data_IF_685595582569
#
_entry.id   IF_685595582569
#
_cell.length_a   1.000
_cell.length_b   1.000
_cell.length_c   1.000
_cell.angle_alpha   90.00
_cell.angle_beta   90.00
_cell.angle_gamma   90.00
#
_symmetry.space_group_name_H-M   'P 1'
#
loop_
_entity.id
_entity.type
_entity.pdbx_description
1 polymer ?
#
# COMPACT_ATOMS: atom_id res chain seq x y z
N UNK A 1 -19.91 8.85 2.21
CA UNK A 1 -18.98 7.63 1.37
C UNK A 1 -17.75 7.75 2.38
N UNK A 2 -17.23 6.80 2.51
CA UNK A 2 -16.40 7.00 4.33
C UNK A 2 -15.34 6.77 3.95
N UNK A 3 -14.16 7.87 4.45
CA UNK A 3 -13.37 8.09 4.09
C UNK A 3 -11.99 6.89 4.70
N UNK A 4 -11.11 6.22 4.34
CA UNK A 4 -10.12 5.45 4.60
C UNK A 4 -8.97 5.86 5.26
N UNK A 5 -8.82 6.99 4.60
CA UNK A 5 -7.68 7.89 4.65
C UNK A 5 -7.83 8.76 4.50
N UNK A 6 -7.59 10.16 4.84
CA UNK A 6 -7.66 11.65 5.36
C UNK A 6 -6.11 12.14 5.61
N UNK A 7 -5.50 13.28 4.48
CA UNK A 7 -4.56 13.45 5.40
C UNK A 7 -4.68 15.17 4.85
N UNK A 8 -4.69 15.98 6.12
CA UNK A 8 -5.40 17.42 5.95
C UNK A 8 -3.82 18.39 6.63
N UNK A 9 -3.71 18.98 5.57
CA UNK A 9 -2.54 19.86 5.37
C UNK A 9 -1.22 19.36 5.80
N UNK A 10 -0.90 18.33 5.58
CA UNK A 10 0.41 17.46 6.27
C UNK A 10 1.53 17.61 5.93
N UNK A 11 2.69 18.51 6.54
CA UNK A 11 3.60 18.80 6.85
C UNK A 11 4.87 17.65 6.73
N UNK A 12 5.91 17.02 6.16
CA UNK A 12 7.02 16.64 7.22
C UNK A 12 8.50 17.51 6.65
N UNK A 13 9.17 17.81 7.59
CA UNK A 13 10.39 18.45 7.88
C UNK A 13 11.34 17.34 8.15
N UNK A 14 12.82 16.87 7.83
CA UNK A 14 13.78 16.22 7.99
C UNK A 14 14.55 17.38 8.62
N UNK A 15 15.76 16.84 9.27
CA UNK A 15 16.81 17.74 9.59
C UNK A 15 16.16 19.14 10.80
N UNK A 16 17.40 19.90 10.63
CA UNK A 16 16.89 21.78 11.55
C UNK A 16 17.93 22.36 10.60
N UNK A 17 17.58 23.33 10.48
CA UNK A 17 18.43 24.50 10.38
C UNK A 17 18.99 24.12 9.27
N UNK A 18 20.15 25.09 8.58
CA UNK A 18 20.69 24.45 7.27
C UNK A 18 20.32 23.26 6.43
N UNK A 19 20.70 22.33 6.66
CA UNK A 19 20.07 20.95 6.53
C UNK A 19 18.79 20.54 6.65
N UNK A 20 17.82 21.30 6.63
CA UNK A 20 16.48 21.07 6.69
C UNK A 20 16.13 20.92 5.20
N UNK A 21 15.09 19.67 5.32
CA UNK A 21 14.35 18.96 3.98
C UNK A 21 13.10 18.73 3.97
N UNK A 22 12.17 19.88 3.29
CA UNK A 22 10.96 19.91 3.73
C UNK A 22 10.14 18.76 2.69
N UNK A 23 10.47 17.82 2.96
CA UNK A 23 9.69 16.16 2.19
C UNK A 23 7.79 16.55 1.80
N UNK A 24 7.22 16.80 2.71
CA UNK A 24 6.07 17.11 2.28
C UNK A 24 5.51 18.33 2.87
N UNK A 25 4.53 19.34 1.87
CA UNK A 25 4.08 20.36 2.54
C UNK A 25 2.71 20.71 2.13
N UNK A 26 1.80 20.78 3.63
CA UNK A 26 0.78 20.96 3.31
C UNK A 26 -0.26 20.07 2.98
N UNK A 27 -0.05 19.04 2.45
CA UNK A 27 -0.90 18.01 1.63
C UNK A 27 -1.79 17.94 2.19
N UNK A 28 -2.91 17.95 1.26
CA UNK A 28 -4.68 17.75 1.01
C UNK A 28 -4.80 15.87 0.39
N UNK A 29 -5.30 15.40 1.00
CA UNK A 29 -5.50 14.06 0.26
C UNK A 29 -6.63 12.91 0.73
N UNK A 30 -7.51 12.83 0.62
CA UNK A 30 -8.45 11.87 0.75
C UNK A 30 -8.48 10.87 0.17
N UNK A 31 -9.18 9.68 0.39
CA UNK A 31 -8.74 8.04 -0.27
C UNK A 31 -10.42 7.75 0.60
N UNK A 32 -11.41 7.09 -0.51
CA UNK A 32 -12.34 6.75 -0.12
C UNK A 32 -12.67 5.23 -0.19
N UNK A 33 -13.36 4.42 0.59
CA UNK A 33 -13.40 2.93 0.72
C UNK A 33 -13.99 2.34 -0.44
N UNK A 34 -12.53 1.72 -1.37
CA UNK A 34 -13.28 1.38 -2.47
C UNK A 34 -12.52 1.77 -3.52
N UNK A 35 -11.47 2.70 -3.21
CA UNK A 35 -10.78 3.57 -4.01
C UNK A 35 -9.35 3.63 -4.35
N UNK A 36 -9.03 3.82 -5.28
CA UNK A 36 -7.74 3.18 -5.86
C UNK A 36 -7.14 4.45 -6.45
N UNK A 37 -5.76 5.40 -5.12
CA UNK A 37 -5.17 6.38 -5.58
C UNK A 37 -3.80 5.90 -6.08
N UNK A 38 -3.44 6.54 -7.28
CA UNK A 38 -1.79 6.54 -8.10
C UNK A 38 -1.58 7.91 -7.60
N UNK A 39 0.03 7.82 -6.93
CA UNK A 39 0.40 8.87 -6.40
C UNK A 39 1.84 9.26 -7.56
N UNK A 40 1.87 9.70 -8.20
CA UNK A 40 3.19 10.11 -9.38
C UNK A 40 4.08 11.32 -9.09
N UNK A 41 5.19 10.87 -9.69
CA UNK A 41 6.10 12.27 -9.80
C UNK A 41 7.13 11.72 -9.83
N UNK A 42 8.54 12.97 -9.76
CA UNK A 42 9.70 12.14 -10.16
C UNK A 42 10.12 11.65 -8.79
N UNK A 43 11.36 11.38 -8.86
CA UNK A 43 12.21 10.98 -7.75
C UNK A 43 12.40 12.15 -6.99
N UNK A 44 12.49 11.73 -5.59
CA UNK A 44 12.60 12.79 -4.07
C UNK A 44 11.41 13.40 -3.68
N UNK A 45 10.38 13.54 -4.78
CA UNK A 45 9.34 14.53 -4.40
C UNK A 45 8.52 14.35 -3.35
N UNK A 46 8.67 13.19 -2.65
CA UNK A 46 8.00 12.88 -1.37
C UNK A 46 7.02 11.55 -1.22
N UNK A 47 6.80 11.07 -2.28
CA UNK A 47 6.39 9.77 -2.14
C UNK A 47 6.06 8.93 -1.48
N UNK A 48 7.21 8.41 -1.10
CA UNK A 48 7.67 6.99 -0.18
C UNK A 48 7.22 7.87 1.84
N UNK A 49 7.47 9.33 1.36
CA UNK A 49 7.18 9.81 2.75
C UNK A 49 5.73 10.06 3.16
N UNK A 50 5.02 9.89 2.21
CA UNK A 50 3.38 10.36 2.50
C UNK A 50 3.04 9.12 2.13
N UNK A 51 3.36 7.99 2.05
CA UNK A 51 3.25 6.64 2.19
C UNK A 51 3.25 5.87 3.97
N UNK A 52 4.74 6.35 4.15
CA UNK A 52 5.29 5.80 5.51
C UNK A 52 4.44 6.87 6.84
N UNK A 53 3.59 8.48 6.16
CA UNK A 53 2.93 8.75 7.59
C UNK A 53 1.45 8.31 6.94
N UNK A 54 1.10 8.51 6.20
CA UNK A 54 -0.19 7.67 5.64
C UNK A 54 -0.35 6.11 6.31
N UNK A 55 1.11 5.21 6.43
CA UNK A 55 0.79 3.83 7.22
C UNK A 55 1.01 3.80 8.60
N UNK A 56 0.96 5.24 9.70
CA UNK A 56 1.76 5.42 10.67
C UNK A 56 3.09 5.12 10.83
N UNK A 57 3.87 4.86 10.04
CA UNK A 57 5.41 4.31 10.15
C UNK A 57 6.33 5.12 10.61
N UNK A 58 5.77 6.51 10.03
CA UNK A 58 6.72 8.11 10.53
C UNK A 58 5.29 9.17 11.12
N UNK A 59 5.57 10.31 11.86
CA UNK A 59 4.82 11.08 12.23
C UNK A 59 4.93 12.11 11.57
N UNK A 60 3.95 12.78 10.85
CA UNK A 60 3.51 14.23 10.43
C UNK A 60 4.39 15.07 11.49
N UNK A 61 5.27 16.38 10.97
CA UNK A 61 5.37 17.23 11.86
C UNK A 61 4.46 18.36 11.98
N UNK A 62 3.52 18.24 11.13
CA UNK A 62 2.10 19.08 10.98
C UNK A 62 0.88 18.76 10.30
N UNK A 63 -0.45 19.08 10.61
CA UNK A 63 -1.29 18.74 9.95
C UNK A 63 -2.24 17.89 10.90
N UNK A 64 -2.66 16.24 10.08
CA UNK A 64 -3.68 15.83 10.76
C UNK A 64 -3.45 14.35 9.56
N UNK A 65 -3.37 13.40 10.31
CA UNK A 65 -3.71 12.44 9.70
C UNK A 65 -4.57 11.00 9.87
N UNK A 66 -5.54 10.93 9.57
CA UNK A 66 -6.85 9.82 9.50
C UNK A 66 -7.17 9.15 8.93
N UNK A 67 -6.97 7.52 10.06
CA UNK A 67 -7.23 6.86 9.01
C UNK A 67 -8.91 5.80 9.68
N UNK A 68 -9.49 5.57 8.63
CA UNK A 68 -10.69 5.13 9.75
C UNK A 68 -11.35 6.35 10.40
N UNK A 69 -11.26 7.32 10.21
CA UNK A 69 -11.81 8.66 11.17
C UNK A 69 -10.91 8.83 12.13
N UNK A 70 -9.68 8.05 12.38
CA UNK A 70 -9.12 7.85 13.85
C UNK A 70 -7.51 9.00 13.38
N UNK A 71 -7.66 9.92 13.91
CA UNK A 71 -6.55 10.71 13.88
C UNK A 71 -4.84 10.21 14.75
N UNK A 72 -4.01 9.90 14.17
CA UNK A 72 -2.78 9.37 14.52
C UNK A 72 -2.06 9.74 15.75
N UNK A 73 -2.29 10.93 15.59
CA UNK A 73 -1.42 11.55 16.42
C UNK A 73 -2.21 11.76 17.93
N UNK A 74 -3.93 11.34 17.89
CA UNK A 74 -4.43 11.02 19.28
C UNK A 74 -4.25 9.72 20.26
N UNK A 75 -3.73 8.73 19.31
CA UNK A 75 -3.59 7.73 19.73
C UNK A 75 -2.43 6.79 20.53
N UNK A 76 -1.98 6.03 21.32
CA UNK A 76 -1.25 5.46 21.82
C UNK A 76 -0.19 5.10 20.47
N UNK A 77 1.02 4.86 21.02
CA UNK A 77 2.07 4.06 20.26
C UNK A 77 1.72 2.45 19.92
N UNK A 78 0.66 2.35 21.14
CA UNK A 78 0.61 1.04 21.13
C UNK A 78 -0.91 0.60 20.44
N UNK A 79 -2.02 1.50 20.21
CA UNK A 79 -2.88 1.18 19.62
C UNK A 79 -2.61 1.72 17.94
N UNK A 80 -1.56 2.89 17.46
CA UNK A 80 -0.79 2.80 16.08
C UNK A 80 -0.43 1.41 15.94
N UNK A 81 0.73 0.90 16.56
CA UNK A 81 0.92 -0.73 15.71
C UNK A 81 -0.27 -1.50 16.07
N UNK A 82 -1.67 -1.31 16.74
CA UNK A 82 -2.22 -2.69 16.35
C UNK A 82 -2.91 -2.20 15.20
N UNK A 83 -3.59 -0.52 14.34
CA UNK A 83 -3.68 -0.31 13.72
C UNK A 83 -3.17 -0.39 12.12
N UNK A 84 -1.66 -0.42 12.58
CA UNK A 84 -0.66 -1.13 11.20
C UNK A 84 -0.89 -2.93 11.30
N UNK A 85 -1.31 -3.66 12.36
CA UNK A 85 -1.10 -5.18 12.09
C UNK A 85 -2.94 -5.22 11.41
N UNK A 86 -3.83 -4.48 12.09
CA UNK A 86 -5.48 -4.71 11.77
C UNK A 86 -6.34 -4.01 10.37
N UNK A 87 -5.44 -2.86 10.33
CA UNK A 87 -6.76 -2.11 9.34
C UNK A 87 -5.31 -1.91 7.69
N UNK A 88 -4.05 -1.58 8.17
CA UNK A 88 -3.36 -0.98 7.12
C UNK A 88 -2.37 -2.13 6.40
N UNK A 89 -2.32 -2.44 5.18
CA UNK A 89 -1.35 -3.63 4.68
C UNK A 89 -0.16 -2.61 3.77
N UNK A 90 1.15 -2.86 4.29
CA UNK A 90 2.14 -2.01 3.46
C UNK A 90 2.58 -2.97 2.59
N UNK A 91 3.08 -2.38 1.35
CA UNK A 91 4.40 -3.00 0.71
C UNK A 91 5.11 -1.83 -0.09
N UNK A 92 6.28 -2.51 0.81
CA UNK A 92 7.33 -1.47 0.79
C UNK A 92 8.17 -1.67 -0.69
N UNK A 93 9.63 -0.78 -1.22
CA UNK A 93 10.14 -1.17 -2.54
C UNK A 93 10.94 -2.14 -2.21
N UNK A 94 11.97 -2.23 -1.26
CA UNK A 94 12.66 -2.95 -0.95
C UNK A 94 11.80 -4.14 -0.08
N UNK A 95 10.77 -4.78 -0.13
CA UNK A 95 10.01 -5.74 -0.34
C UNK A 95 10.05 -5.94 1.64
N UNK A 96 10.67 -5.49 2.45
CA UNK A 96 11.35 -5.75 3.97
C UNK A 96 10.45 -7.43 4.15
N UNK A 97 11.03 -8.24 4.01
CA UNK A 97 11.15 -9.37 4.54
C UNK A 97 11.50 -9.86 5.42
N UNK A 98 11.05 -10.71 6.49
CA UNK A 98 12.49 -10.93 7.32
C UNK A 98 13.05 -11.95 6.91
N UNK A 99 14.34 -11.92 6.92
CA UNK A 99 15.42 -12.65 6.40
C UNK A 99 15.25 -14.11 7.33
N UNK A 100 14.96 -14.16 8.29
CA UNK A 100 15.20 -15.54 9.39
C UNK A 100 13.87 -16.08 9.77
N UNK A 101 12.60 -15.36 8.55
CA UNK A 101 11.19 -16.32 8.46
C UNK A 101 10.96 -16.75 7.07
N UNK A 102 10.22 -18.04 7.01
CA UNK A 102 10.18 -18.53 5.62
C UNK A 102 8.98 -17.68 4.84
N UNK A 103 8.73 -17.66 3.39
CA UNK A 103 7.29 -16.94 3.26
C UNK A 103 6.22 -16.99 3.32
N UNK A 104 5.63 -18.58 3.93
CA UNK A 104 4.69 -18.34 4.95
C UNK A 104 4.72 -17.31 5.96
N UNK A 105 5.94 -17.77 6.90
CA UNK A 105 5.88 -17.04 8.59
C UNK A 105 5.88 -15.46 8.10
N UNK A 106 6.73 -15.05 6.89
CA UNK A 106 6.00 -13.73 6.89
C UNK A 106 4.86 -13.11 6.17
N UNK A 107 3.88 -13.80 5.64
CA UNK A 107 2.87 -13.75 5.58
C UNK A 107 1.96 -13.76 6.46
N UNK A 108 1.78 -14.57 7.65
CA UNK A 108 1.42 -15.12 8.75
C UNK A 108 1.28 -14.02 10.10
N UNK A 109 2.78 -13.39 9.90
CA UNK A 109 3.47 -12.84 11.07
C UNK A 109 2.14 -11.76 11.26
N UNK A 110 1.83 -10.62 10.63
CA UNK A 110 0.73 -9.82 11.08
C UNK A 110 -0.06 -9.97 11.80
N UNK A 111 -0.69 -11.43 11.58
CA UNK A 111 -1.69 -12.17 12.46
C UNK A 111 -1.70 -13.06 13.31
N UNK A 112 -0.33 -13.26 13.33
CA UNK A 112 0.17 -14.30 14.83
C UNK A 112 0.40 -12.92 15.92
N UNK A 113 1.20 -11.61 15.37
CA UNK A 113 1.05 -10.51 16.06
C UNK A 113 0.14 -10.20 16.67
N UNK A 114 -1.19 -10.31 15.82
CA UNK A 114 -2.49 -9.85 16.57
C UNK A 114 -3.68 -11.08 16.86
N UNK A 115 -2.57 -11.90 17.82
CA UNK A 115 -2.96 -13.48 18.37
C UNK A 115 -4.09 -14.37 17.89
N UNK A 116 -3.44 -14.48 16.41
CA UNK A 116 -3.87 -15.35 15.77
C UNK A 116 -3.33 -16.64 16.43
N UNK A 117 -4.15 -17.86 16.42
CA UNK A 117 -3.24 -18.86 16.65
C UNK A 117 -2.35 -19.57 14.93
N UNK A 118 -0.52 -19.64 15.76
CA UNK A 118 -0.14 -19.92 14.40
C UNK A 118 -0.41 -20.94 13.70
N UNK A 119 -1.11 -21.78 14.00
CA UNK A 119 -1.52 -23.02 12.59
C UNK A 119 -2.98 -21.95 12.09
N UNK A 120 -3.52 -21.68 12.04
CA UNK A 120 -4.60 -20.63 11.91
C UNK A 120 -4.06 -19.28 10.96
N UNK A 121 -3.35 -18.84 11.09
CA UNK A 121 -2.33 -17.39 10.54
C UNK A 121 -1.38 -18.31 9.59
N UNK A 122 -0.98 -19.42 9.75
CA UNK A 122 -0.32 -19.99 8.92
C UNK A 122 -1.00 -20.45 7.37
N UNK A 123 -1.72 -21.15 7.91
CA UNK A 123 -2.89 -21.32 6.76
C UNK A 123 -3.64 -20.46 6.58
N UNK A 124 -3.98 -19.36 6.45
CA UNK A 124 -4.62 -17.98 6.01
C UNK A 124 -3.50 -17.07 5.16
N UNK A 125 -1.57 -17.52 5.74
CA UNK A 125 -1.14 -16.54 4.82
C UNK A 125 -0.76 -18.04 3.46
N UNK A 126 -0.99 -19.17 3.97
CA UNK A 126 -0.66 -19.85 2.65
C UNK A 126 -2.09 -19.46 1.42
N UNK A 127 -3.04 -19.41 2.05
CA UNK A 127 -4.22 -18.86 0.83
C UNK A 127 -3.97 -17.60 0.06
N UNK A 128 -3.01 -16.91 1.24
CA UNK A 128 -2.59 -15.27 0.47
C UNK A 128 -1.32 -15.86 -0.76
N UNK A 129 -0.79 -16.59 -0.21
CA UNK A 129 0.61 -17.22 -1.29
C UNK A 129 -0.08 -17.45 -2.72
N UNK A 130 -0.87 -18.64 -2.39
CA UNK A 130 -1.49 -18.92 -3.50
C UNK A 130 -2.30 -18.04 -4.48
N UNK A 131 -3.10 -17.33 -4.10
CA UNK A 131 -3.84 -15.66 -4.53
C UNK A 131 -2.60 -15.37 -5.70
N UNK A 132 -1.30 -15.26 -5.62
CA UNK A 132 -0.58 -14.95 -5.82
C UNK A 132 0.73 -15.81 -6.55
N UNK A 133 -0.20 -16.70 -7.04
CA UNK A 133 1.01 -17.96 -7.44
C UNK A 133 2.41 -17.92 -6.45
N UNK A 134 2.65 -18.22 -6.01
CA UNK A 134 3.85 -17.94 -5.01
C UNK A 134 3.57 -19.03 -3.79
N UNK A 135 2.55 -20.18 -4.07
CA UNK A 135 2.31 -21.11 -2.62
C UNK A 135 3.51 -22.07 -2.42
N UNK A 136 4.04 -22.60 -3.91
CA UNK A 136 5.17 -23.35 -3.93
C UNK A 136 6.28 -23.28 -3.34
N UNK A 137 6.49 -21.59 -3.14
CA UNK A 137 7.55 -21.20 -2.12
C UNK A 137 7.41 -21.23 -0.80
N UNK A 138 6.28 -21.13 -0.28
CA UNK A 138 5.73 -21.26 1.14
C UNK A 138 6.81 -21.40 2.59
N UNK A 139 7.70 -22.25 2.15
CA UNK A 139 8.71 -22.78 3.29
C UNK A 139 10.48 -22.20 2.56
N UNK A 140 10.47 -21.49 1.54
CA UNK A 140 11.62 -21.03 1.27
C UNK A 140 11.64 -19.64 1.89
N UNK A 141 13.15 -19.31 2.70
CA UNK A 141 13.69 -18.44 3.16
C UNK A 141 13.65 -16.81 2.08
N UNK A 142 13.58 -15.80 2.65
CA UNK A 142 13.93 -14.11 1.45
C UNK A 142 15.07 -14.77 0.08
N UNK A 143 16.28 -14.84 0.63
CA UNK A 143 17.10 -15.61 0.27
C UNK A 143 17.71 -16.23 -1.06
N UNK A 144 16.20 -17.16 -0.94
CA UNK A 144 16.39 -18.32 -1.81
C UNK A 144 15.08 -17.94 -2.85
N UNK A 145 14.61 -17.06 -2.80
CA UNK A 145 13.62 -16.32 -3.82
C UNK A 145 13.70 -15.61 -4.71
N UNK A 146 13.46 -15.24 -5.74
CA UNK A 146 13.21 -14.44 -7.00
C UNK A 146 13.22 -13.32 -6.39
N UNK A 147 13.40 -12.20 -7.29
CA UNK A 147 12.94 -10.70 -6.96
C UNK A 147 11.33 -10.60 -6.99
N UNK A 148 10.84 -11.16 -8.38
CA UNK A 148 9.44 -11.37 -8.48
C UNK A 148 8.67 -11.99 -7.11
N UNK A 149 9.44 -13.35 -6.83
CA UNK A 149 8.75 -14.01 -5.77
C UNK A 149 8.52 -13.41 -4.28
N UNK A 150 9.58 -12.93 -3.89
CA UNK A 150 10.17 -11.88 -2.94
C UNK A 150 9.01 -10.77 -3.33
N UNK A 151 8.28 -9.98 -4.02
CA UNK A 151 7.62 -9.01 -4.63
C UNK A 151 6.52 -9.50 -4.08
N UNK A 152 5.83 -11.02 -4.64
CA UNK A 152 4.82 -11.10 -4.38
C UNK A 152 4.25 -11.85 -3.29
N UNK A 153 4.97 -12.51 -2.40
CA UNK A 153 5.06 -12.41 -0.89
C UNK A 153 5.34 -11.55 0.01
N UNK A 154 5.59 -10.37 -0.08
CA UNK A 154 5.60 -8.96 0.25
C UNK A 154 4.35 -8.62 0.20
N UNK A 155 3.44 -8.60 -1.46
CA UNK A 155 2.16 -8.07 -1.36
C UNK A 155 1.05 -9.40 -0.78
N UNK A 156 1.25 -10.61 -0.91
CA UNK A 156 0.79 -11.78 0.29
C UNK A 156 0.54 -10.90 1.74
N UNK A 157 1.89 -10.58 2.10
CA UNK A 157 1.76 -10.08 3.83
C UNK A 157 0.86 -8.84 3.52
N UNK A 158 0.82 -7.80 2.71
CA UNK A 158 0.06 -6.99 2.71
C UNK A 158 -1.36 -6.78 2.42
N UNK A 159 -1.40 -8.10 1.68
CA UNK A 159 -3.15 -8.25 1.84
C UNK A 159 -3.92 -9.88 2.86
N UNK A 160 -3.08 -10.11 3.33
CA UNK A 160 -3.73 -11.12 4.65
C UNK A 160 -4.39 -10.21 5.72
N UNK A 161 -5.58 -11.45 5.71
CA UNK A 161 -6.72 -10.67 6.83
C UNK A 161 -7.32 -9.65 5.86
N UNK A 162 -7.99 -9.30 7.03
CA UNK A 162 -8.87 -7.91 6.62
C UNK A 162 -8.64 -6.55 7.21
N UNK A 163 -7.60 -5.75 5.79
CA UNK A 163 -6.91 -4.84 5.70
C UNK A 163 -8.65 -3.84 4.81
N UNK A 164 -8.53 -2.99 5.93
CA UNK A 164 -9.06 -1.32 5.23
C UNK A 164 -8.34 -0.30 4.11
N UNK A 165 -7.18 -0.35 4.68
CA UNK A 165 -6.27 0.20 3.51
C UNK A 165 -4.83 -0.47 3.47
N UNK A 166 -4.49 -0.32 1.75
CA UNK A 166 -3.94 -0.47 1.34
C UNK A 166 -2.28 0.39 0.52
N UNK A 167 -1.58 0.24 1.18
CA UNK A 167 -0.37 1.57 0.86
C UNK A 167 0.93 0.43 0.22
N UNK A 168 1.47 1.19 -1.16
CA UNK A 168 2.00 0.07 -2.06
C UNK A 168 3.24 1.25 -2.56
N UNK A 169 4.24 1.35 -2.66
CA UNK A 169 5.62 1.83 -3.34
C UNK A 169 6.36 0.97 -3.85
N UNK A 170 5.82 1.45 -4.96
CA UNK A 170 6.13 0.11 -6.39
C UNK A 170 6.19 -0.77 -6.36
N UNK A 171 4.60 -1.33 -6.15
CA UNK A 171 4.43 -2.67 -5.68
C UNK A 171 4.91 -4.00 -7.18
N UNK A 172 5.50 -3.45 -8.24
CA UNK A 172 5.62 -3.50 -9.31
C UNK A 172 6.98 -4.07 -10.32
N UNK A 173 7.61 -3.19 -9.62
CA UNK A 173 9.16 -2.64 -9.83
C UNK A 173 9.86 -3.91 -10.29
N UNK A 174 10.15 -4.83 -9.11
CA UNK A 174 10.25 -6.28 -9.64
C UNK A 174 9.61 -7.43 -10.39
N UNK A 175 8.81 -7.14 -10.49
CA UNK A 175 7.66 -8.14 -11.96
C UNK A 175 7.66 -7.43 -13.49
N UNK A 176 8.01 -8.38 -14.61
CA UNK A 176 7.80 -8.28 -15.32
C UNK A 176 6.49 -7.92 -15.88
N UNK A 177 5.80 -7.24 -17.14
CA UNK A 177 4.29 -6.83 -17.25
C UNK A 177 3.24 -7.73 -16.87
N UNK A 178 3.33 -8.85 -17.48
CA UNK A 178 2.06 -9.75 -17.03
C UNK A 178 2.19 -10.18 -15.52
N UNK A 179 3.02 -10.11 -14.80
CA UNK A 179 3.11 -10.48 -13.70
C UNK A 179 2.78 -8.99 -12.58
N UNK A 180 3.30 -7.79 -13.06
CA UNK A 180 2.56 -6.22 -12.93
C UNK A 180 1.46 -5.99 -12.96
N UNK A 181 1.02 -6.30 -13.96
CA UNK A 181 -0.70 -6.56 -14.38
C UNK A 181 -1.54 -7.46 -13.32
N UNK A 182 -1.13 -8.75 -13.27
CA UNK A 182 -1.71 -9.59 -11.85
C UNK A 182 -1.82 -9.12 -10.82
N UNK A 183 -0.99 -8.31 -10.45
CA UNK A 183 -0.56 -7.67 -9.07
C UNK A 183 -1.79 -6.75 -9.01
N UNK A 184 -1.83 -5.64 -10.18
CA UNK A 184 -2.72 -4.80 -9.90
C UNK A 184 -4.32 -5.22 -10.07
N UNK A 185 -4.53 -6.44 -10.91
CA UNK A 185 -6.00 -6.82 -11.28
C UNK A 185 -6.49 -7.16 -9.25
N UNK A 186 -5.19 -7.94 -8.52
CA UNK A 186 -5.72 -8.69 -7.10
C UNK A 186 -5.69 -7.17 -6.57
N UNK A 187 -5.02 -6.09 -6.50
CA UNK A 187 -5.31 -4.64 -5.96
C UNK A 187 -6.77 -4.26 -6.25
N UNK A 188 -6.89 -4.48 -7.26
CA UNK A 188 -8.68 -3.64 -7.84
C UNK A 188 -9.61 -4.62 -7.15
N UNK A 189 -9.30 -5.61 -7.44
CA UNK A 189 -10.60 -6.83 -6.85
C UNK A 189 -10.41 -6.65 -5.21
N UNK A 190 -9.61 -6.24 -4.65
CA UNK A 190 -9.28 -5.74 -3.04
C UNK A 190 -10.44 -4.58 -2.96
N UNK A 191 -10.17 -3.44 -3.72
CA UNK A 191 -10.95 -2.42 -3.54
C UNK A 191 -12.29 -2.31 -3.86
N UNK A 192 -12.77 -3.16 -4.61
CA UNK A 192 -14.01 -3.58 -5.13
C UNK A 192 -15.07 -4.27 -4.18
N UNK A 193 -13.87 -4.93 -3.00
CA UNK A 193 -14.41 -5.13 -1.60
C UNK A 193 -14.88 -4.29 -0.22
N UNK A 194 -14.18 -2.87 -1.05
CA UNK A 194 -14.43 -1.48 0.10
C UNK A 194 -13.19 -1.60 0.45
N UNK A 195 -11.66 -2.16 0.33
CA UNK A 195 -10.76 -1.48 0.87
C UNK A 195 -10.42 -1.00 -0.12
N UNK A 196 -9.73 0.38 0.81
CA UNK A 196 -9.20 1.77 0.02
C UNK A 196 -7.52 1.59 -0.63
N UNK A 197 -6.88 2.03 -1.29
CA UNK A 197 -5.63 1.66 -1.96
C UNK A 197 -5.04 2.73 -2.09
N UNK A 198 -3.51 3.27 -2.08
CA UNK A 198 -2.78 4.37 -2.53
C UNK A 198 -1.67 3.42 -2.72
N UNK A 199 -1.21 3.75 -4.19
CA UNK A 199 -0.33 3.01 -4.89
C UNK A 199 0.88 4.12 -5.77
N UNK A 200 1.97 4.19 -5.05
CA UNK A 200 2.63 5.29 -5.86
C UNK A 200 3.66 4.51 -7.25
N UNK A 201 3.30 5.17 -8.07
CA UNK A 201 4.52 4.30 -9.15
C UNK A 201 5.06 5.64 -10.15
N UNK A 202 5.99 5.00 -11.12
CA UNK A 202 6.47 6.25 -12.18
C UNK A 202 5.99 5.95 -13.19
N UNK A 203 5.31 4.29 -13.42
CA UNK A 203 5.03 3.82 -14.77
C UNK A 203 2.92 4.62 -15.07
N UNK A 204 3.33 4.99 -16.07
CA UNK A 204 1.62 5.79 -16.53
C UNK A 204 0.76 4.24 -16.25
N UNK A 205 0.68 3.39 -17.07
CA UNK A 205 0.15 2.07 -17.56
C UNK A 205 -0.41 1.61 -16.33
N UNK A 206 0.63 1.44 -15.40
CA UNK A 206 0.12 0.85 -13.77
C UNK A 206 -0.91 2.01 -13.30
N UNK A 207 -0.95 3.45 -13.37
CA UNK A 207 -1.33 4.38 -13.06
C UNK A 207 -2.72 4.64 -13.52
N UNK A 208 -3.12 3.87 -14.71
CA UNK A 208 -4.38 3.59 -15.29
C UNK A 208 -5.40 2.96 -14.50
N UNK A 209 -4.84 2.03 -14.19
CA UNK A 209 -5.85 1.03 -13.12
C UNK A 209 -5.85 1.97 -11.80
N UNK A 210 -6.15 2.86 -11.43
CA UNK A 210 -6.10 3.85 -10.62
C UNK A 210 -7.80 4.60 -10.55
N UNK A 211 -8.60 4.91 -9.51
CA UNK A 211 -9.54 6.10 -9.88
C UNK A 211 -9.25 7.12 -10.22
N UNK A 212 -8.24 7.81 -9.46
CA UNK A 212 -7.81 9.00 -9.84
C UNK A 212 -6.14 8.72 -9.53
N UNK A 213 -5.39 9.69 -10.18
CA UNK A 213 -3.81 9.73 -10.32
C UNK A 213 -3.52 11.29 -9.47
N UNK A 214 -3.07 11.40 -8.49
CA UNK A 214 -2.12 12.62 -7.83
C UNK A 214 -1.01 12.42 -7.86
N UNK A 215 -0.56 14.26 -8.66
CA UNK A 215 0.72 14.42 -9.32
C UNK A 215 1.55 14.90 -8.22
N UNK A 216 2.46 14.60 -7.33
CA UNK A 216 3.23 14.77 -6.40
C UNK A 216 4.90 15.54 -6.66
N UNK A 217 4.83 16.87 -6.85
CA UNK A 217 6.26 17.27 -6.83
C UNK A 217 6.63 18.50 -5.83
N UNK A 218 8.18 18.03 -5.60
CA UNK A 218 8.90 19.35 -4.55
C UNK A 218 7.76 19.50 -3.11
N UNK A 219 7.25 18.17 -2.76
CA UNK A 219 6.39 17.99 -1.43
C UNK A 219 5.38 18.23 -1.90
N UNK A 220 4.45 19.22 -3.07
CA UNK A 220 3.11 19.01 -2.99
C UNK A 220 2.43 19.25 -3.83
N UNK A 221 1.34 18.97 -3.79
CA UNK A 221 0.17 18.00 -4.72
C UNK A 221 -0.12 19.26 -5.68
N UNK A 222 0.72 19.12 -7.22
CA UNK A 222 0.35 20.03 -8.18
C UNK A 222 -0.81 19.57 -8.94
N UNK A 223 -1.26 18.33 -9.26
CA UNK A 223 -2.32 17.97 -10.14
C UNK A 223 -3.26 16.67 -9.44
N UNK A 224 -4.65 16.73 -10.16
CA UNK A 224 -5.09 15.81 -9.68
C UNK A 224 -6.23 15.75 -10.87
N UNK A 225 -5.72 13.77 -11.37
CA UNK A 225 -6.81 13.92 -12.40
C UNK A 225 -7.51 12.43 -11.81
N UNK A 226 -8.86 12.44 -12.66
CA UNK A 226 -9.54 11.44 -12.71
C UNK A 226 -9.13 10.19 -13.77
N UNK A 227 -8.64 9.38 -13.40
CA UNK A 227 -7.86 8.64 -14.56
C UNK A 227 -9.35 8.17 -15.31
N UNK A 228 -9.14 7.87 -16.85
CA UNK A 228 -9.93 7.55 -17.74
C UNK A 228 -10.27 5.93 -17.41
N UNK A 229 -11.32 5.25 -17.23
CA UNK A 229 -11.86 4.17 -16.86
C UNK A 229 -10.96 3.41 -17.45
N UNK A 230 -9.83 2.38 -16.47
CA UNK A 230 -9.41 1.43 -16.89
C UNK A 230 -9.51 0.22 -18.33
N UNK A 231 -8.77 -0.13 -18.51
CA UNK A 231 -9.26 -1.15 -19.48
C UNK A 231 -9.95 -2.23 -19.09
N UNK A 232 -10.59 -2.69 -17.94
CA UNK A 232 -11.53 -3.71 -17.53
C UNK A 232 -12.92 -2.95 -17.74
N UNK A 233 -13.10 -1.96 -17.92
CA UNK A 233 -14.16 -1.08 -18.08
C UNK A 233 -14.87 -1.29 -19.46
N UNK A 234 -13.70 -0.76 -20.25
CA UNK A 234 -13.81 -1.28 -21.60
C UNK A 234 -14.65 -2.74 -22.04
N UNK A 235 -14.00 -3.62 -21.13
CA UNK A 235 -14.65 -4.84 -21.45
C UNK A 235 -16.16 -5.09 -20.88
N UNK A 236 -16.92 -4.39 -19.54
CA UNK A 236 -17.61 -4.62 -19.25
C UNK A 236 -19.52 -3.92 -20.50
N UNK A 237 -18.47 -3.05 -20.98
CA UNK A 237 -19.48 -2.44 -22.53
C UNK A 237 -19.71 -3.11 -23.37
N UNK A 238 -18.76 -4.45 -23.50
CA UNK A 238 -19.17 -5.28 -24.56
C UNK A 238 -20.83 -6.13 -24.64
N UNK A 239 -21.46 -6.10 -23.41
CA UNK A 239 -22.55 -7.38 -23.31
C UNK A 239 -23.70 -6.36 -23.27
N UNK A 240 -24.31 -5.75 -23.65
CA UNK A 240 -25.41 -4.80 -24.03
C UNK A 240 -25.72 -4.72 -25.61
N UNK A 241 -26.04 -5.75 -26.24
CA UNK A 241 -26.89 -5.67 -27.43
C UNK A 241 -27.68 -6.88 -27.54
#
# INVERSE_FOLDING_TARGET
MTRALELRQVSKIYGSGPTEVHALREIELSVERGELVAVMGPSGSGKSTLLTIAGSLEAATSGQVLVDGVDLATVSRSDQAQMRRRSIGYVFQDFNLLPGLTAVENVSLPLELDGVHGKAARATGQKALEKLDVADRAHRYPDELSGGERQRVAIARAIVGERGLLLADEPTGALDSVNGEAVMRLLRAAMQRGVAGVVVTHEAHLASWADRVVFLRDGHVVDQTVAPPGPESLLASGDRH
#
